data_IF_643524016207
#
_entry.id   IF_643524016207
#
_cell.length_a   1.000
_cell.length_b   1.000
_cell.length_c   1.000
_cell.angle_alpha   90.00
_cell.angle_beta   90.00
_cell.angle_gamma   90.00
#
_symmetry.space_group_name_H-M   'P 1'
#
loop_
_entity.id
_entity.type
_entity.pdbx_description
1 polymer ?
#
# COMPACT_ATOMS: atom_id res chain seq x y z
N UNK A 1 -31.40 -54.02 -29.41
CA UNK A 1 -31.95 -52.89 -28.91
C UNK A 1 -32.46 -52.10 -27.78
N UNK A 2 -31.89 -52.82 -26.78
CA UNK A 2 -31.59 -52.23 -25.07
C UNK A 2 -30.45 -51.86 -24.90
N UNK A 3 -29.20 -51.46 -25.69
CA UNK A 3 -28.24 -50.38 -25.52
C UNK A 3 -28.47 -49.21 -25.34
N UNK A 4 -28.67 -49.13 -26.55
CA UNK A 4 -28.85 -47.54 -27.36
C UNK A 4 -29.52 -46.64 -26.52
N UNK A 5 -30.97 -47.08 -26.12
CA UNK A 5 -32.13 -45.97 -24.79
C UNK A 5 -31.23 -45.74 -24.00
N UNK A 6 -29.98 -46.51 -23.06
CA UNK A 6 -29.33 -46.35 -22.02
C UNK A 6 -28.17 -44.83 -22.09
N UNK A 7 -27.70 -45.05 -23.32
CA UNK A 7 -26.35 -44.14 -23.94
C UNK A 7 -27.48 -42.58 -24.05
N UNK A 8 -28.40 -42.66 -24.41
CA UNK A 8 -28.76 -41.03 -25.04
C UNK A 8 -29.67 -41.01 -23.51
N UNK A 9 -30.09 -41.64 -22.44
CA UNK A 9 -30.64 -41.05 -21.12
C UNK A 9 -29.42 -40.74 -20.54
N UNK A 10 -27.84 -41.41 -20.19
CA UNK A 10 -27.09 -40.33 -19.95
C UNK A 10 -26.76 -39.10 -20.54
N UNK A 11 -26.62 -38.80 -21.71
CA UNK A 11 -26.05 -37.55 -22.26
C UNK A 11 -27.16 -36.61 -22.18
N UNK A 12 -28.68 -36.96 -21.69
CA UNK A 12 -29.43 -35.58 -21.39
C UNK A 12 -29.05 -35.25 -19.84
N UNK A 13 -28.97 -36.41 -19.17
CA UNK A 13 -28.36 -36.05 -17.49
C UNK A 13 -27.00 -34.79 -17.05
N UNK A 14 -26.18 -35.16 -18.84
CA UNK A 14 -25.19 -34.42 -18.18
C UNK A 14 -25.23 -32.48 -18.96
N UNK A 15 -26.47 -32.05 -19.10
CA UNK A 15 -26.98 -31.16 -20.10
C UNK A 15 -27.91 -30.10 -18.87
N UNK A 16 -28.21 -30.23 -17.44
CA UNK A 16 -28.69 -29.76 -16.01
C UNK A 16 -27.66 -29.41 -15.27
N UNK A 17 -26.58 -28.75 -15.61
CA UNK A 17 -25.63 -28.17 -14.74
C UNK A 17 -26.05 -26.72 -15.12
N UNK A 18 -26.61 -25.98 -14.67
CA UNK A 18 -27.15 -24.91 -14.24
C UNK A 18 -26.14 -24.51 -13.86
N UNK A 19 -24.97 -23.54 -14.53
CA UNK A 19 -23.96 -22.23 -13.62
C UNK A 19 -24.47 -21.87 -12.90
N UNK A 20 -24.00 -22.08 -12.05
CA UNK A 20 -24.30 -21.09 -10.32
C UNK A 20 -23.41 -19.77 -10.84
N UNK A 21 -24.69 -18.74 -11.47
CA UNK A 21 -23.91 -17.59 -11.51
C UNK A 21 -23.42 -16.92 -9.81
N UNK A 22 -22.19 -16.86 -10.07
CA UNK A 22 -21.83 -16.35 -8.81
C UNK A 22 -21.88 -15.21 -8.78
N UNK A 23 -23.10 -14.19 -8.06
CA UNK A 23 -23.23 -12.87 -8.11
C UNK A 23 -22.22 -12.45 -7.45
N UNK A 24 -21.18 -11.80 -7.74
CA UNK A 24 -20.25 -11.38 -6.75
C UNK A 24 -20.64 -10.24 -6.14
N UNK A 25 -20.69 -9.94 -4.53
CA UNK A 25 -21.16 -8.64 -4.37
C UNK A 25 -19.79 -7.89 -4.98
N UNK A 26 -19.94 -6.64 -5.76
CA UNK A 26 -19.15 -5.23 -5.12
C UNK A 26 -19.24 -3.98 -4.75
N UNK A 27 -17.76 -3.54 -4.15
CA UNK A 27 -18.80 -2.45 -3.40
C UNK A 27 -18.52 -1.31 -4.61
N UNK A 28 -18.90 -0.22 -4.43
CA UNK A 28 -19.30 1.12 -5.14
C UNK A 28 -18.05 1.53 -4.93
N UNK A 29 -17.39 2.29 -6.20
CA UNK A 29 -15.91 2.80 -5.98
C UNK A 29 -16.39 4.38 -5.64
N UNK A 30 -15.02 4.31 -4.71
CA UNK A 30 -15.26 5.83 -3.87
C UNK A 30 -15.46 7.18 -4.82
N UNK A 31 -15.23 6.74 -6.12
CA UNK A 31 -15.54 8.11 -6.75
C UNK A 31 -16.88 8.41 -6.87
N UNK A 32 -17.32 7.30 -6.78
CA UNK A 32 -19.08 7.24 -7.50
C UNK A 32 -20.03 7.61 -5.87
N UNK A 33 -19.35 7.74 -4.63
CA UNK A 33 -19.92 7.84 -3.50
C UNK A 33 -19.61 9.14 -3.38
N UNK A 34 -20.81 10.08 -3.17
CA UNK A 34 -20.45 11.55 -2.82
C UNK A 34 -21.21 11.82 -1.26
N UNK A 35 -20.27 12.78 -0.54
CA UNK A 35 -21.01 13.09 1.14
C UNK A 35 -22.00 13.68 0.70
N UNK A 36 -23.44 13.82 1.15
CA UNK A 36 -24.02 14.79 1.20
C UNK A 36 -23.63 15.60 2.40
N UNK A 37 -24.12 16.90 2.90
CA UNK A 37 -24.12 17.75 4.19
C UNK A 37 -24.14 17.26 5.35
N UNK A 38 -23.30 17.03 5.63
CA UNK A 38 -23.30 15.98 6.85
C UNK A 38 -22.11 16.06 8.38
N UNK A 39 -22.39 16.21 8.71
CA UNK A 39 -21.00 15.64 10.33
C UNK A 39 -19.87 14.83 9.28
N UNK A 40 -20.08 13.84 8.74
CA UNK A 40 -19.43 12.66 8.03
C UNK A 40 -18.44 13.88 6.65
N UNK A 41 -19.34 14.73 6.07
CA UNK A 41 -18.54 15.40 5.56
C UNK A 41 -18.04 16.30 5.77
N UNK A 42 -18.19 17.13 7.25
CA UNK A 42 -17.33 17.80 7.51
C UNK A 42 -15.83 17.07 8.55
N UNK A 43 -16.32 15.49 8.50
CA UNK A 43 -14.74 15.05 9.56
C UNK A 43 -13.82 14.74 8.16
N UNK A 44 -14.86 14.58 6.87
CA UNK A 44 -13.85 14.59 5.57
C UNK A 44 -13.00 16.02 5.29
N UNK A 45 -13.61 16.96 5.65
CA UNK A 45 -13.27 18.13 5.08
C UNK A 45 -11.57 18.33 6.46
N UNK A 46 -11.95 18.16 7.14
CA UNK A 46 -11.03 18.15 8.62
C UNK A 46 -9.76 17.25 8.07
N UNK A 47 -9.95 15.98 7.99
CA UNK A 47 -9.25 14.92 7.41
C UNK A 47 -8.27 15.53 6.43
N UNK A 48 -9.17 15.95 5.09
CA UNK A 48 -8.09 16.47 3.84
C UNK A 48 -7.12 17.59 4.34
N UNK A 49 -7.64 18.67 5.43
CA UNK A 49 -6.65 19.56 5.78
C UNK A 49 -5.69 19.21 6.62
N UNK A 50 -5.97 17.67 7.82
CA UNK A 50 -5.06 17.85 8.00
C UNK A 50 -3.59 16.52 7.66
N UNK A 51 -4.19 16.38 6.23
CA UNK A 51 -3.36 15.49 5.55
C UNK A 51 -2.19 16.69 4.99
N UNK A 52 -3.14 17.54 4.15
CA UNK A 52 -2.37 18.56 3.23
C UNK A 52 -1.24 19.50 4.23
N UNK A 53 -1.72 19.55 5.85
CA UNK A 53 -0.59 20.17 6.81
C UNK A 53 0.43 19.53 7.28
N UNK A 54 0.65 18.15 6.72
CA UNK A 54 1.72 17.45 7.18
C UNK A 54 3.15 17.50 5.67
N UNK A 55 4.01 17.40 6.40
CA UNK A 55 5.39 18.41 5.98
C UNK A 55 5.46 16.39 4.97
N UNK A 56 5.48 16.42 3.53
CA UNK A 56 5.89 15.62 2.66
C UNK A 56 7.13 15.23 2.51
N UNK A 57 8.34 16.28 2.79
CA UNK A 57 9.54 16.34 2.73
C UNK A 57 10.29 15.81 4.46
N UNK A 58 9.71 15.69 5.24
CA UNK A 58 9.85 14.97 6.85
C UNK A 58 9.30 13.26 6.17
N UNK A 59 8.25 13.26 5.76
CA UNK A 59 7.45 11.66 5.46
C UNK A 59 8.22 11.09 4.38
N UNK A 60 8.84 11.63 3.64
CA UNK A 60 10.28 11.29 2.53
C UNK A 60 11.44 11.23 3.20
N UNK A 61 11.75 11.76 4.00
CA UNK A 61 13.20 11.47 4.58
C UNK A 61 13.79 9.96 5.01
N UNK A 62 13.20 9.39 5.48
CA UNK A 62 13.39 8.18 6.15
C UNK A 62 14.03 7.10 4.63
N UNK A 63 13.25 7.32 3.69
CA UNK A 63 13.47 6.72 2.59
C UNK A 63 14.77 7.20 1.63
N UNK A 64 15.36 8.63 1.42
CA UNK A 64 16.09 9.18 1.00
C UNK A 64 17.51 8.99 1.68
N UNK A 65 17.39 9.09 3.09
CA UNK A 65 18.30 8.75 3.66
C UNK A 65 19.13 7.05 3.71
N UNK A 66 18.11 6.17 3.45
CA UNK A 66 18.40 4.88 3.35
C UNK A 66 19.04 4.61 1.85
N UNK A 67 18.37 5.54 0.66
CA UNK A 67 18.81 5.13 -0.63
C UNK A 67 20.39 6.15 -0.49
N UNK A 68 20.67 6.55 0.80
CA UNK A 68 22.06 7.13 0.24
C UNK A 68 21.81 8.54 -0.05
N UNK A 69 20.56 9.30 -0.20
CA UNK A 69 20.13 10.25 -0.72
C UNK A 69 20.22 11.52 0.95
N UNK A 70 20.80 12.82 0.58
CA UNK A 70 19.91 13.81 1.48
C UNK A 70 19.02 13.85 1.42
N UNK A 71 18.17 13.72 2.57
CA UNK A 71 16.66 14.20 2.55
C UNK A 71 16.90 15.78 3.04
N UNK A 72 15.54 16.35 2.40
CA UNK A 72 15.65 17.76 2.12
C UNK A 72 14.67 18.55 3.90
N UNK A 73 14.52 17.55 4.47
CA UNK A 73 14.06 17.98 5.89
C UNK A 73 14.34 17.02 6.94
N UNK A 74 14.26 16.65 8.35
CA UNK A 74 14.57 16.21 9.11
C UNK A 74 13.34 14.92 9.29
N UNK A 75 13.25 14.02 9.82
CA UNK A 75 12.30 12.75 9.63
C UNK A 75 11.63 13.48 11.11
N UNK A 76 10.03 12.98 11.18
CA UNK A 76 9.03 13.14 11.91
C UNK A 76 10.00 12.19 13.39
N UNK A 77 9.25 12.65 14.95
CA UNK A 77 10.02 11.87 15.83
C UNK A 77 9.34 10.49 15.82
N UNK A 78 9.38 10.04 17.11
CA UNK A 78 8.99 8.74 17.64
C UNK A 78 8.45 7.71 16.69
N UNK A 79 7.69 7.22 15.98
CA UNK A 79 7.92 5.72 15.12
C UNK A 79 8.98 6.02 13.96
N UNK A 80 8.87 7.42 13.65
CA UNK A 80 9.76 7.51 12.90
C UNK A 80 11.25 7.82 12.56
N UNK A 81 11.88 7.69 13.54
CA UNK A 81 13.35 7.83 14.24
C UNK A 81 13.57 6.43 15.19
N UNK A 82 12.68 5.80 15.54
CA UNK A 82 13.16 4.80 16.14
C UNK A 82 13.09 3.64 15.68
N UNK A 83 13.43 3.27 14.17
CA UNK A 83 13.32 1.74 13.85
C UNK A 83 12.21 1.52 13.41
N UNK A 84 10.99 1.98 13.65
CA UNK A 84 9.88 1.87 12.08
C UNK A 84 9.80 3.34 10.99
N UNK A 85 11.13 3.70 11.04
CA UNK A 85 11.22 5.05 9.99
C UNK A 85 10.82 4.85 8.45
N UNK A 86 9.60 5.44 7.97
CA UNK A 86 9.41 5.44 7.00
C UNK A 86 7.86 4.96 7.09
N UNK A 87 7.40 4.18 8.04
CA UNK A 87 6.10 3.71 8.64
C UNK A 87 4.91 4.39 7.97
N UNK A 88 4.63 5.87 8.71
CA UNK A 88 4.15 6.73 8.69
C UNK A 88 3.63 7.32 7.01
N UNK A 89 4.89 7.44 6.50
CA UNK A 89 4.91 7.59 5.19
C UNK A 89 4.05 6.56 4.22
N UNK A 90 4.41 5.29 3.95
CA UNK A 90 3.59 3.83 3.76
C UNK A 90 2.11 4.84 3.80
N UNK A 91 1.74 4.77 5.57
CA UNK A 91 -0.01 5.12 5.35
C UNK A 91 -0.17 6.53 4.91
N UNK A 92 0.35 7.40 4.94
CA UNK A 92 0.37 8.69 4.04
C UNK A 92 -0.09 8.77 2.70
N UNK A 93 0.86 7.64 2.13
CA UNK A 93 0.45 7.89 0.70
C UNK A 93 -1.51 6.87 0.31
N UNK A 94 -1.61 6.34 1.29
CA UNK A 94 -2.87 5.30 0.96
C UNK A 94 -3.78 6.63 1.56
N UNK A 95 -3.34 7.19 2.31
CA UNK A 95 -4.32 8.29 2.85
C UNK A 95 -4.81 9.53 1.88
N UNK A 96 -3.82 9.91 0.86
CA UNK A 96 -3.96 10.78 -0.10
C UNK A 96 -4.43 10.07 -1.08
N UNK A 97 -4.23 8.76 -1.62
CA UNK A 97 -4.82 8.14 -2.94
C UNK A 97 -6.47 8.11 -2.40
N UNK A 98 -6.93 7.34 -1.15
CA UNK A 98 -7.95 7.65 -1.13
C UNK A 98 -8.66 8.72 -0.68
N UNK A 99 -8.15 9.85 -0.25
CA UNK A 99 -8.66 10.99 -0.27
C UNK A 99 -8.75 11.64 -1.62
N UNK A 100 -8.17 11.71 -2.67
CA UNK A 100 -7.99 11.86 -3.83
C UNK A 100 -9.25 11.40 -4.66
N UNK A 101 -9.28 9.63 -4.45
CA UNK A 101 -10.23 8.88 -4.69
C UNK A 101 -11.97 9.43 -4.91
N UNK A 102 -11.57 9.55 -3.10
CA UNK A 102 -13.08 10.27 -2.64
C UNK A 102 -13.46 11.33 -3.20
N UNK A 103 -12.22 12.48 -2.94
CA UNK A 103 -12.90 13.79 -3.81
C UNK A 103 -12.53 14.48 -4.99
N UNK A 104 -11.42 13.87 -5.17
CA UNK A 104 -11.05 14.55 -6.40
C UNK A 104 -10.13 16.12 -6.71
N UNK A 105 -9.59 16.09 -5.28
CA UNK A 105 -9.17 17.22 -4.77
C UNK A 105 -7.65 17.59 -5.73
N UNK A 106 -7.62 18.80 -6.14
CA UNK A 106 -5.84 18.59 -6.71
C UNK A 106 -4.97 19.14 -5.62
N UNK A 107 -4.92 19.47 -4.95
CA UNK A 107 -3.92 19.71 -3.98
C UNK A 107 -3.52 17.90 -3.22
N UNK A 108 -4.84 17.39 -2.88
CA UNK A 108 -4.40 16.49 -2.53
C UNK A 108 -3.56 15.44 -3.63
N UNK A 109 -4.60 15.46 -5.17
CA UNK A 109 -3.05 14.94 -6.12
C UNK A 109 -1.93 15.26 -6.34
N UNK A 110 -1.61 16.67 -6.07
CA UNK A 110 -0.26 17.44 -6.87
C UNK A 110 0.58 16.57 -5.32
N UNK A 111 -0.04 16.94 -3.80
CA UNK A 111 0.82 15.93 -3.02
C UNK A 111 1.11 14.87 -2.89
N UNK A 112 0.17 13.88 -3.44
CA UNK A 112 0.61 12.08 -4.09
C UNK A 112 1.66 12.04 -5.44
N UNK A 113 1.23 13.15 -6.38
CA UNK A 113 2.64 13.39 -7.05
C UNK A 113 3.91 13.38 -6.66
N UNK A 114 3.88 14.25 -5.81
CA UNK A 114 5.25 14.86 -5.16
C UNK A 114 6.19 13.88 -4.12
N UNK A 115 5.22 12.60 -3.09
CA UNK A 115 5.51 11.85 -2.54
C UNK A 115 5.93 10.88 -3.80
N UNK A 116 5.49 10.50 -4.19
CA UNK A 116 5.77 9.64 -5.45
C UNK A 116 6.60 9.71 -6.25
N UNK A 117 7.39 10.62 -6.65
CA UNK A 117 8.61 11.47 -7.25
C UNK A 117 9.04 11.07 -6.32
N UNK A 118 9.38 11.65 -4.88
CA UNK A 118 10.76 11.66 -3.72
C UNK A 118 10.66 10.18 -3.71
N UNK A 119 9.94 9.40 -3.93
CA UNK A 119 10.20 7.66 -3.68
C UNK A 119 10.38 7.30 -4.24
N UNK A 120 10.22 7.65 -6.06
CA UNK A 120 10.87 6.62 -7.58
C UNK A 120 12.32 7.47 -7.02
N UNK A 121 12.17 8.63 -7.12
CA UNK A 121 14.21 9.11 -6.92
C UNK A 121 15.33 8.32 -5.80
N UNK A 122 14.55 7.89 -4.83
CA UNK A 122 14.91 6.97 -3.78
C UNK A 122 15.19 5.63 -4.32
N UNK A 123 14.33 5.46 -5.15
CA UNK A 123 14.34 3.57 -5.72
C UNK A 123 15.44 3.66 -6.68
N UNK A 124 15.22 4.41 -7.66
CA UNK A 124 16.44 4.89 -8.63
C UNK A 124 17.40 4.67 -7.98
N UNK A 125 18.17 5.31 -6.83
CA UNK A 125 19.21 5.82 -6.50
C UNK A 125 19.63 4.61 -5.69
N UNK A 126 18.24 3.43 -5.19
CA UNK A 126 19.26 2.27 -4.75
C UNK A 126 19.39 1.26 -5.97
N UNK A 127 19.15 1.60 -7.29
CA UNK A 127 19.36 0.86 -7.93
C UNK A 127 18.87 -0.60 -8.27
N UNK A 128 17.91 -1.48 -7.37
CA UNK A 128 17.60 -2.95 -7.21
C UNK A 128 15.93 -2.65 -7.06
N UNK A 129 15.43 -1.99 -7.35
CA UNK A 129 13.66 -1.83 -7.48
C UNK A 129 13.25 -1.80 -5.75
N UNK A 130 14.11 -1.77 -5.06
CA UNK A 130 14.18 -1.46 -3.59
C UNK A 130 13.51 -0.32 -2.90
N UNK A 131 12.96 -0.07 -2.13
CA UNK A 131 12.00 1.17 -1.71
C UNK A 131 11.73 0.85 0.07
N UNK A 132 12.38 1.49 0.95
CA UNK A 132 12.32 1.15 2.71
C UNK A 132 12.87 2.44 3.16
N UNK A 133 12.56 2.55 4.49
CA UNK A 133 12.75 3.90 5.33
C UNK A 133 13.46 3.46 6.32
N UNK A 134 13.22 2.07 6.82
CA UNK A 134 13.59 1.44 8.09
C UNK A 134 15.37 1.45 7.87
N UNK A 135 15.92 1.70 8.80
CA UNK A 135 17.66 2.03 8.93
C UNK A 135 18.16 0.70 8.80
N UNK A 136 19.47 0.91 7.55
CA UNK A 136 19.91 -0.47 7.26
C UNK A 136 19.34 -1.94 6.38
N UNK A 137 17.64 -1.55 6.44
CA UNK A 137 16.78 -2.28 5.63
C UNK A 137 17.26 -2.85 3.78
N UNK A 138 18.40 -1.91 3.43
CA UNK A 138 18.59 -2.41 2.09
C UNK A 138 19.63 -3.70 2.50
N UNK A 139 20.69 -3.27 3.60
CA UNK A 139 21.59 -4.65 3.84
C UNK A 139 20.84 -5.69 4.21
N UNK A 140 20.02 -5.65 5.12
CA UNK A 140 18.93 -6.84 5.67
C UNK A 140 18.61 -7.06 4.27
N UNK A 141 17.80 -6.54 3.35
CA UNK A 141 16.99 -7.42 2.51
C UNK A 141 18.66 -8.15 1.40
N UNK A 142 19.58 -7.73 1.40
CA UNK A 142 20.60 -8.34 0.73
C UNK A 142 20.97 -9.60 1.99
N UNK A 143 21.25 -9.88 2.73
CA UNK A 143 21.29 -10.81 3.86
C UNK A 143 20.68 -11.85 3.62
N UNK A 144 19.22 -11.67 3.30
CA UNK A 144 17.88 -12.11 2.83
C UNK A 144 18.19 -13.07 1.67
N UNK A 145 18.48 -11.73 0.47
CA UNK A 145 18.32 -13.00 -0.83
C UNK A 145 19.89 -13.45 -0.49
N UNK A 146 20.75 -13.67 0.06
CA UNK A 146 21.95 -14.72 0.24
C UNK A 146 21.52 -15.77 1.07
N UNK A 147 20.05 -15.57 1.29
CA UNK A 147 19.87 -17.16 2.61
C UNK A 147 19.90 -16.81 3.69
N UNK A 148 20.88 -15.91 4.10
CA UNK A 148 20.94 -15.65 6.12
C UNK A 148 19.84 -14.75 6.48
N UNK A 149 18.81 -15.61 6.85
CA UNK A 149 17.57 -15.55 7.54
C UNK A 149 17.46 -15.80 8.84
N UNK A 150 17.93 -15.06 9.68
CA UNK A 150 17.29 -14.60 11.55
C UNK A 150 16.46 -14.19 11.75
N UNK A 151 15.39 -15.57 12.00
CA UNK A 151 14.21 -14.88 12.50
C UNK A 151 13.91 -14.96 14.62
N UNK A 152 13.42 -13.38 14.38
CA UNK A 152 13.10 -13.56 15.90
C UNK A 152 11.30 -13.33 16.41
N UNK A 153 11.07 -13.21 17.47
CA UNK A 153 9.74 -13.05 17.79
C UNK A 153 9.32 -11.58 16.95
N UNK A 154 9.41 -10.80 16.99
CA UNK A 154 9.40 -9.55 15.93
C UNK A 154 9.92 -8.58 15.61
N UNK A 155 10.99 -9.64 15.18
CA UNK A 155 12.86 -9.18 14.09
C UNK A 155 12.92 -10.62 13.18
N UNK A 156 13.48 -9.73 12.32
CA UNK A 156 14.46 -10.65 11.28
C UNK A 156 15.41 -9.84 10.74
N UNK A 157 16.61 -10.49 11.17
CA UNK A 157 18.04 -9.96 11.05
C UNK A 157 18.19 -8.89 11.89
N UNK A 158 18.14 -8.84 12.87
CA UNK A 158 18.20 -8.30 14.36
C UNK A 158 17.25 -6.48 13.72
N UNK A 159 16.29 -6.49 12.85
CA UNK A 159 15.22 -5.00 12.69
C UNK A 159 14.25 -5.38 13.10
N UNK A 160 13.42 -4.45 13.70
CA UNK A 160 12.37 -4.62 14.30
C UNK A 160 11.18 -4.36 13.25
N UNK A 161 10.38 -5.47 12.95
CA UNK A 161 9.01 -5.55 12.60
C UNK A 161 9.36 -5.03 10.83
N UNK A 162 10.50 -5.39 9.85
CA UNK A 162 10.59 -4.74 8.65
C UNK A 162 9.64 -5.10 7.50
N UNK A 163 8.91 -6.49 7.93
CA UNK A 163 7.86 -6.99 6.85
C UNK A 163 6.54 -6.25 7.09
N UNK A 164 6.52 -5.89 8.50
CA UNK A 164 5.15 -4.84 8.90
C UNK A 164 5.55 -3.48 8.15
N UNK A 165 6.40 -2.78 8.40
CA UNK A 165 7.32 -1.33 8.17
C UNK A 165 7.00 -1.27 6.13
N UNK A 166 6.70 -2.61 5.48
CA UNK A 166 7.39 -2.59 4.01
C UNK A 166 5.81 -2.32 3.45
N UNK A 167 4.98 -3.51 4.24
CA UNK A 167 3.62 -4.00 3.60
C UNK A 167 2.75 -2.46 3.48
N UNK A 168 2.58 -1.22 4.24
CA UNK A 168 1.98 -0.18 3.65
C UNK A 168 2.17 0.55 2.31
N UNK A 169 3.46 0.59 1.82
CA UNK A 169 3.77 0.68 0.79
C UNK A 169 3.76 0.19 -0.51
N UNK A 170 2.79 -0.87 -0.24
CA UNK A 170 2.11 -1.57 -1.89
C UNK A 170 0.90 -1.15 -1.58
#
# INVERSE_FOLDING_TARGET
MKTTSFILALIISISIGKAQTNHQVSYFSLQDVKLLSSPFLQAQQTDLHYILALDPDRLSAPFLREAGLTPKAPSYTNWENTGLDGHIGGHYLSALSMMYAATGDTAIYHRLNYMLNELHRAQQAVGTGFIGGTPGSLQLWKEIKAGDIRAGGFSLNGKWVPLYNICLLY
#
